data_IF_656924723494
#
_entry.id   IF_656924723494
#
_cell.length_a   1.000
_cell.length_b   1.000
_cell.length_c   1.000
_cell.angle_alpha   90.00
_cell.angle_beta   90.00
_cell.angle_gamma   90.00
#
_symmetry.space_group_name_H-M   'P 1'
#
loop_
_entity.id
_entity.type
_entity.pdbx_description
1 polymer ?
#
# COMPACT_ATOMS: atom_id res chain seq x y z
N UNK A 1 -0.93 -57.29 23.87
CA UNK A 1 0.08 -56.52 23.09
C UNK A 1 0.24 -56.01 21.38
N UNK A 2 -0.94 -56.18 20.69
CA UNK A 2 -1.56 -55.66 19.71
C UNK A 2 -2.45 -53.91 20.02
N UNK A 3 -3.00 -54.53 21.29
CA UNK A 3 -3.89 -52.72 21.34
C UNK A 3 -2.53 -51.73 21.34
N UNK A 4 -1.45 -51.63 22.14
CA UNK A 4 -0.83 -50.97 22.86
C UNK A 4 -0.05 -50.55 21.15
N UNK A 5 -0.04 -51.33 20.82
CA UNK A 5 0.84 -51.21 19.48
C UNK A 5 -0.16 -50.21 18.66
N UNK A 6 -1.55 -50.92 18.18
CA UNK A 6 -2.38 -50.03 17.48
C UNK A 6 -2.36 -48.51 17.68
N UNK A 7 -2.35 -48.57 19.20
CA UNK A 7 -2.56 -47.30 19.91
C UNK A 7 -1.38 -46.01 19.29
N UNK A 8 -0.07 -46.91 19.50
CA UNK A 8 1.35 -45.81 19.30
C UNK A 8 0.94 -45.71 17.88
N UNK A 9 0.51 -46.90 16.91
CA UNK A 9 0.32 -46.03 15.60
C UNK A 9 -0.21 -44.96 15.22
N UNK A 10 -1.46 -44.94 16.43
CA UNK A 10 -2.68 -43.44 16.16
C UNK A 10 -2.05 -43.07 16.39
N UNK A 11 -1.04 -42.57 17.65
CA UNK A 11 -0.54 -41.53 17.86
C UNK A 11 0.56 -40.57 16.97
N UNK A 12 1.16 -41.61 16.21
CA UNK A 12 1.97 -41.51 15.45
C UNK A 12 1.65 -40.77 13.96
N UNK A 13 0.08 -41.74 13.50
CA UNK A 13 -0.09 -40.50 12.36
C UNK A 13 -1.13 -39.49 13.18
N UNK A 14 -1.80 -39.30 14.22
CA UNK A 14 -2.24 -38.06 14.74
C UNK A 14 -1.47 -37.09 14.56
N UNK A 15 0.06 -37.38 15.02
CA UNK A 15 1.15 -36.58 15.51
C UNK A 15 1.66 -35.85 13.79
N UNK A 16 1.97 -36.49 12.82
CA UNK A 16 2.49 -36.93 11.65
C UNK A 16 1.46 -35.84 10.46
N UNK A 17 0.03 -36.00 11.25
CA UNK A 17 -1.04 -35.44 10.53
C UNK A 17 -1.20 -33.80 10.59
N UNK A 18 -1.16 -33.85 12.42
CA UNK A 18 -0.98 -32.48 12.90
C UNK A 18 0.26 -31.14 12.31
N UNK A 19 1.28 -32.19 12.36
CA UNK A 19 3.12 -31.46 11.52
C UNK A 19 2.55 -30.91 10.28
N UNK A 20 2.20 -31.71 9.53
CA UNK A 20 1.53 -31.57 7.83
C UNK A 20 0.94 -30.47 7.91
N UNK A 21 -0.04 -30.43 8.30
CA UNK A 21 -0.94 -29.21 8.89
C UNK A 21 -0.44 -27.95 9.03
N UNK A 22 0.39 -28.37 10.29
CA UNK A 22 1.36 -27.08 10.88
C UNK A 22 2.42 -26.56 9.56
N UNK A 23 2.63 -27.14 8.47
CA UNK A 23 4.18 -26.93 7.35
C UNK A 23 3.08 -26.22 6.94
N UNK A 24 1.97 -26.52 6.39
CA UNK A 24 1.07 -25.77 5.83
C UNK A 24 0.40 -24.38 5.66
N UNK A 25 -0.08 -24.61 7.03
CA UNK A 25 -0.65 -22.84 7.86
C UNK A 25 0.67 -21.86 7.74
N UNK A 26 2.02 -22.90 8.15
CA UNK A 26 2.77 -21.81 7.99
C UNK A 26 3.40 -21.18 6.57
N UNK A 27 3.27 -21.88 5.67
CA UNK A 27 3.80 -21.75 4.28
C UNK A 27 2.97 -20.51 4.13
N UNK A 28 1.43 -20.52 3.66
CA UNK A 28 0.12 -19.99 3.37
C UNK A 28 0.93 -18.33 4.21
N UNK A 29 0.98 -18.32 5.83
CA UNK A 29 1.25 -17.06 6.63
C UNK A 29 2.72 -16.56 6.18
N UNK A 30 3.84 -17.66 5.93
CA UNK A 30 5.00 -16.87 5.16
C UNK A 30 4.96 -16.08 3.52
N UNK A 31 3.78 -16.43 3.07
CA UNK A 31 3.48 -16.06 1.35
C UNK A 31 2.62 -14.68 2.08
N UNK A 32 1.58 -14.60 2.88
CA UNK A 32 1.24 -13.69 2.77
C UNK A 32 1.99 -12.89 4.28
N UNK A 33 2.43 -13.11 4.71
CA UNK A 33 3.71 -12.38 5.52
C UNK A 33 5.15 -11.55 5.13
N UNK A 34 5.44 -12.04 3.77
CA UNK A 34 6.27 -11.10 2.93
C UNK A 34 5.33 -10.44 2.15
N UNK A 35 4.69 -10.02 1.40
CA UNK A 35 3.75 -9.50 0.51
C UNK A 35 3.86 -8.05 0.87
N UNK A 36 4.71 -6.72 0.09
CA UNK A 36 4.29 -5.76 0.28
C UNK A 36 3.68 -5.04 -1.05
N UNK A 37 2.87 -4.07 -0.70
CA UNK A 37 2.06 -3.12 -2.17
C UNK A 37 3.06 -1.79 -1.88
N UNK A 38 3.38 -1.47 -2.77
CA UNK A 38 4.36 0.18 -3.11
C UNK A 38 2.81 0.77 -4.07
N UNK A 39 2.71 2.06 -3.44
CA UNK A 39 1.53 2.36 -4.21
C UNK A 39 2.22 3.40 -4.56
N UNK A 40 2.03 4.60 -6.29
CA UNK A 40 2.48 5.50 -6.44
C UNK A 40 1.15 6.15 -7.21
N UNK A 41 0.99 7.49 -7.46
CA UNK A 41 0.26 8.33 -8.20
C UNK A 41 -0.24 9.32 -7.42
N UNK A 42 -1.85 9.90 -8.08
CA UNK A 42 -2.52 10.61 -7.53
C UNK A 42 -3.48 10.39 -6.27
N UNK A 43 -4.85 11.43 -6.82
CA UNK A 43 -5.93 11.52 -5.78
C UNK A 43 -6.57 9.95 -5.53
N UNK A 44 -6.45 9.41 -6.77
CA UNK A 44 -7.64 7.66 -6.86
C UNK A 44 -6.67 6.83 -5.91
N UNK A 45 -5.08 7.28 -5.69
CA UNK A 45 -4.44 5.89 -4.72
C UNK A 45 -4.00 6.87 -3.50
N UNK A 46 -4.20 8.29 -3.00
CA UNK A 46 -3.85 9.10 -2.00
C UNK A 46 -4.88 8.44 -0.83
N UNK A 47 -3.80 7.75 0.08
CA UNK A 47 -4.47 7.55 1.30
C UNK A 47 -4.31 8.43 2.82
N UNK A 48 -4.08 9.40 2.39
CA UNK A 48 -3.25 10.80 3.10
C UNK A 48 -2.47 11.54 3.32
N UNK A 49 -1.68 11.53 2.43
CA UNK A 49 -0.32 11.75 2.39
C UNK A 49 -0.50 13.34 1.77
N UNK A 50 -1.51 13.87 1.41
CA UNK A 50 -1.27 15.61 1.36
C UNK A 50 -1.85 15.94 2.93
N UNK A 51 -1.32 17.08 3.10
CA UNK A 51 -1.34 17.55 4.25
C UNK A 51 -2.71 18.01 4.65
N UNK A 52 -3.23 18.43 6.02
CA UNK A 52 -4.75 18.30 6.57
C UNK A 52 -4.72 19.46 6.41
N UNK A 53 -3.73 20.69 6.14
CA UNK A 53 -4.19 22.28 6.18
C UNK A 53 -4.74 22.44 4.02
N UNK A 54 -4.12 21.83 3.55
CA UNK A 54 -4.23 22.11 2.34
C UNK A 54 -5.66 21.13 1.80
N UNK A 55 -5.52 19.80 1.78
CA UNK A 55 -6.26 19.02 1.20
C UNK A 55 -8.01 19.20 1.36
N UNK A 56 -8.99 18.77 0.37
CA UNK A 56 -9.60 18.76 0.86
C UNK A 56 -10.72 17.80 1.12
N UNK A 57 -9.71 16.25 1.04
CA UNK A 57 -9.38 15.02 1.64
C UNK A 57 -10.01 14.85 2.70
N UNK A 58 -9.35 15.65 3.69
CA UNK A 58 -10.10 16.11 5.17
C UNK A 58 -10.88 16.52 5.95
N UNK A 59 -11.77 17.12 5.35
CA UNK A 59 -13.12 17.79 5.06
C UNK A 59 -14.26 17.00 5.08
N UNK A 60 -15.29 17.17 5.67
CA UNK A 60 -16.27 16.80 4.96
C UNK A 60 -16.52 16.85 3.08
N UNK A 61 -17.55 16.12 2.47
CA UNK A 61 -18.54 14.72 3.04
C UNK A 61 -17.24 13.71 2.62
N UNK A 62 -15.75 13.65 2.33
CA UNK A 62 -14.88 12.81 2.06
C UNK A 62 -14.44 12.06 3.29
N UNK A 63 -14.90 10.67 3.61
CA UNK A 63 -14.79 9.50 4.37
C UNK A 63 -15.97 9.53 5.02
N UNK A 64 -16.93 9.45 4.77
CA UNK A 64 -18.54 9.71 5.48
C UNK A 64 -18.78 8.02 5.78
N UNK A 65 -18.56 7.61 4.11
CA UNK A 65 -18.81 6.21 3.86
C UNK A 65 -17.98 5.18 4.88
N UNK A 66 -16.51 5.70 4.94
CA UNK A 66 -16.08 4.95 5.07
C UNK A 66 -14.38 5.82 5.54
N UNK A 67 -14.01 6.05 7.05
CA UNK A 67 -13.88 5.45 7.86
C UNK A 67 -15.29 5.92 9.17
N UNK A 68 -15.90 6.59 8.11
CA UNK A 68 -17.55 7.56 9.06
C UNK A 68 -16.78 8.74 9.51
N UNK A 69 -15.71 9.29 8.81
CA UNK A 69 -15.07 10.65 8.98
C UNK A 69 -13.82 10.85 7.83
N UNK A 70 -13.17 12.72 7.47
CA UNK A 70 -12.37 12.21 6.78
C UNK A 70 -11.05 11.98 7.40
N UNK A 71 -10.53 11.03 6.28
CA UNK A 71 -9.58 10.21 6.82
C UNK A 71 -8.32 10.49 5.84
N UNK A 72 -8.08 11.70 4.46
CA UNK A 72 -7.27 12.18 3.66
C UNK A 72 -7.36 11.04 2.31
N UNK A 73 -8.22 10.24 2.13
CA UNK A 73 -8.91 9.98 0.80
C UNK A 73 -9.61 10.43 -0.18
N UNK A 74 -9.33 10.54 -1.03
CA UNK A 74 -10.54 11.89 -2.25
C UNK A 74 -11.51 10.68 -2.55
N UNK A 75 -12.09 10.26 -1.65
CA UNK A 75 -13.69 9.78 -1.31
C UNK A 75 -14.21 9.61 -0.54
N UNK A 76 -15.72 9.37 -1.00
CA UNK A 76 -16.59 9.33 0.92
C UNK A 76 -16.13 7.87 1.51
N UNK A 77 -15.24 6.98 0.78
CA UNK A 77 -14.61 5.68 1.12
C UNK A 77 -13.94 4.92 0.99
N UNK A 78 -13.46 4.24 0.45
CA UNK A 78 -12.29 3.54 -0.19
C UNK A 78 -12.14 4.41 -1.28
N UNK A 79 -10.30 4.00 -1.68
CA UNK A 79 -9.73 4.44 -2.58
C UNK A 79 -9.08 2.92 -3.80
N UNK A 80 -8.49 3.26 -4.93
CA UNK A 80 -8.14 1.69 -5.37
C UNK A 80 -6.86 1.36 -4.41
N UNK A 81 -6.08 2.00 -3.83
CA UNK A 81 -5.47 1.66 -2.94
C UNK A 81 -6.01 0.46 -1.79
N UNK A 82 -6.81 0.78 -1.40
CA UNK A 82 -7.51 -0.17 -0.32
C UNK A 82 -8.07 -1.20 -0.87
N UNK A 83 -8.47 -1.21 -2.11
CA UNK A 83 -9.20 -2.55 -2.79
C UNK A 83 -8.31 -3.50 -3.22
N UNK A 84 -7.05 -2.96 -3.82
CA UNK A 84 -6.05 -3.76 -4.32
C UNK A 84 -5.38 -4.41 -2.97
N UNK A 85 -4.89 -4.07 -1.69
CA UNK A 85 -4.54 -3.89 -0.59
C UNK A 85 -5.75 -5.63 0.11
N UNK A 86 -7.14 -4.85 -0.06
CA UNK A 86 -7.97 -5.94 0.30
C UNK A 86 -7.80 -7.45 -0.72
N UNK A 87 -7.61 -7.59 -1.77
CA UNK A 87 -7.80 -8.52 -2.96
C UNK A 87 -6.07 -9.28 -2.33
N UNK A 88 -5.25 -8.35 -2.11
CA UNK A 88 -3.48 -9.21 -1.73
C UNK A 88 -4.13 -9.58 -0.07
N UNK A 89 -5.36 -9.45 0.57
CA UNK A 89 -5.04 -9.99 1.88
C UNK A 89 -4.54 -9.58 2.94
N UNK A 90 -4.03 -8.22 2.79
CA UNK A 90 -3.55 -6.84 3.25
C UNK A 90 -3.84 -5.69 3.59
N UNK A 91 -3.26 -5.43 4.74
CA UNK A 91 -3.82 -3.75 5.46
C UNK A 91 -3.38 -2.52 4.05
N UNK A 92 -4.36 -1.64 4.05
CA UNK A 92 -3.67 -0.11 3.32
C UNK A 92 -2.90 -0.17 3.75
N UNK A 93 -1.54 0.19 2.66
CA UNK A 93 -0.23 0.61 3.25
C UNK A 93 -0.35 2.05 4.09
N UNK A 94 0.87 1.82 4.88
CA UNK A 94 1.00 3.49 5.36
C UNK A 94 1.40 4.63 4.49
N UNK A 95 0.47 5.55 4.61
CA UNK A 95 0.89 7.43 3.74
C UNK A 95 2.15 6.99 4.44
N UNK A 96 3.20 7.46 3.13
CA UNK A 96 4.61 7.98 3.42
C UNK A 96 4.63 9.64 4.19
N UNK A 97 3.56 9.85 4.38
CA UNK A 97 3.34 11.14 5.32
C UNK A 97 3.24 10.73 6.68
N UNK A 98 2.88 9.63 7.02
CA UNK A 98 3.14 9.55 8.55
C UNK A 98 3.94 8.13 8.82
N UNK A 99 5.10 7.86 7.82
CA UNK A 99 6.26 6.86 8.13
C UNK A 99 6.65 6.57 9.49
N UNK A 100 7.04 8.04 10.55
CA UNK A 100 7.38 7.72 10.95
C UNK A 100 6.50 7.31 12.45
N UNK A 101 5.27 7.28 12.20
CA UNK A 101 4.44 7.07 13.43
C UNK A 101 3.49 5.57 13.01
N UNK A 102 3.58 5.28 11.87
CA UNK A 102 2.45 3.41 11.63
C UNK A 102 3.70 2.99 11.38
N UNK A 103 4.54 2.45 12.02
CA UNK A 103 5.10 1.13 12.21
C UNK A 103 4.69 -0.14 12.11
N UNK A 104 3.62 -0.13 12.66
CA UNK A 104 2.72 -1.78 12.82
C UNK A 104 2.55 -2.06 11.23
N UNK A 105 2.93 -0.79 10.54
CA UNK A 105 1.68 -1.13 8.84
C UNK A 105 3.00 -1.34 7.72
N UNK A 106 4.34 -0.90 8.05
CA UNK A 106 5.27 -0.74 7.27
C UNK A 106 5.87 -1.97 6.97
N UNK A 107 5.30 -3.29 6.88
CA UNK A 107 5.41 -4.61 7.13
C UNK A 107 4.20 -4.94 5.92
N UNK A 108 3.25 -4.41 5.57
CA UNK A 108 2.80 -4.37 4.22
C UNK A 108 2.81 -3.17 3.33
N UNK A 109 4.20 -2.62 3.08
CA UNK A 109 4.30 -2.06 1.84
C UNK A 109 4.05 -0.50 2.56
N UNK A 110 4.33 0.70 1.45
CA UNK A 110 3.97 2.20 1.91
C UNK A 110 3.25 2.58 0.12
N UNK A 111 2.46 3.55 1.10
CA UNK A 111 1.52 4.73 -0.11
C UNK A 111 2.21 5.89 -0.18
N UNK A 112 3.06 6.12 -1.51
CA UNK A 112 3.45 7.59 -1.68
C UNK A 112 2.69 8.24 -2.83
N UNK A 113 1.46 8.14 -3.23
CA UNK A 113 0.52 8.53 -3.81
C UNK A 113 0.00 10.10 -3.35
N UNK A 114 0.39 11.13 -3.77
CA UNK A 114 -0.41 12.13 -3.38
C UNK A 114 -1.60 12.88 -4.26
N UNK A 115 -2.92 13.33 -3.91
CA UNK A 115 -3.82 14.38 -4.83
C UNK A 115 -3.01 15.03 -5.55
N UNK A 116 -3.54 15.32 -6.88
CA UNK A 116 -3.00 16.48 -8.07
C UNK A 116 -1.71 15.88 -8.27
N UNK A 117 -1.03 14.90 -8.32
CA UNK A 117 0.11 14.14 -8.79
C UNK A 117 -0.14 14.22 -10.45
N UNK A 118 1.02 14.92 -11.23
CA UNK A 118 1.28 14.05 -12.34
C UNK A 118 2.65 13.45 -12.63
N UNK A 119 3.15 12.92 -13.53
CA UNK A 119 4.04 12.77 -14.28
C UNK A 119 5.20 14.29 -14.49
N UNK A 120 4.52 15.29 -14.91
CA UNK A 120 5.16 16.43 -14.84
C UNK A 120 4.55 17.53 -13.08
N UNK A 121 4.96 18.17 -12.98
CA UNK A 121 4.79 19.18 -12.48
C UNK A 121 2.94 19.81 -12.99
N UNK A 122 2.15 20.01 -11.68
CA UNK A 122 0.90 20.01 -12.17
C UNK A 122 0.61 21.34 -11.71
N UNK A 123 -0.68 21.91 -11.74
CA UNK A 123 -1.39 23.06 -11.05
C UNK A 123 -1.33 22.59 -9.32
N UNK A 124 -1.41 21.51 -8.93
CA UNK A 124 -0.97 21.03 -7.59
C UNK A 124 0.70 20.94 -7.58
N UNK A 125 0.86 21.49 -6.20
CA UNK A 125 2.24 21.94 -5.47
C UNK A 125 2.75 21.02 -4.63
N UNK A 126 1.97 19.42 -4.57
CA UNK A 126 1.99 18.30 -3.91
C UNK A 126 3.61 17.33 -4.83
N UNK A 127 3.83 16.37 -4.16
CA UNK A 127 5.04 15.57 -5.05
C UNK A 127 4.87 14.81 -6.06
N UNK A 128 5.38 15.00 -7.46
CA UNK A 128 4.98 14.95 -8.60
C UNK A 128 5.95 13.19 -8.95
N UNK A 129 5.63 12.32 -9.72
CA UNK A 129 5.98 11.23 -9.83
C UNK A 129 7.78 11.29 -9.89
N UNK A 130 8.54 11.97 -9.92
CA UNK A 130 10.05 11.66 -9.98
C UNK A 130 10.28 11.75 -8.18
N UNK A 131 9.61 12.87 -7.40
CA UNK A 131 9.56 12.65 -5.52
C UNK A 131 8.90 11.59 -5.17
N UNK A 132 7.80 10.94 -5.65
CA UNK A 132 7.43 9.95 -4.97
C UNK A 132 8.72 8.32 -5.08
N UNK A 133 8.88 8.37 -6.55
CA UNK A 133 9.78 7.48 -6.37
C UNK A 133 11.00 7.65 -5.97
N UNK A 134 11.66 8.97 -5.84
CA UNK A 134 12.69 9.39 -4.87
C UNK A 134 12.77 8.73 -2.89
N UNK A 135 11.26 9.40 -2.88
CA UNK A 135 10.80 8.81 -1.38
C UNK A 135 10.90 7.40 -1.13
N UNK A 136 10.88 6.79 -2.20
CA UNK A 136 10.61 5.11 -2.40
C UNK A 136 12.39 4.90 -2.27
N UNK A 137 13.39 4.90 -2.83
CA UNK A 137 14.68 4.71 -2.89
C UNK A 137 15.33 5.27 -1.90
N UNK A 138 15.06 6.24 -0.96
CA UNK A 138 15.35 6.98 0.10
C UNK A 138 14.77 6.04 1.18
N UNK A 139 13.72 5.52 1.33
CA UNK A 139 13.47 4.02 2.07
C UNK A 139 14.18 2.69 1.85
N UNK A 140 14.66 2.43 0.80
CA UNK A 140 15.88 1.92 0.45
C UNK A 140 16.95 1.66 0.80
N UNK A 141 17.78 3.04 0.93
CA UNK A 141 19.14 3.58 1.01
C UNK A 141 19.05 3.50 2.91
N UNK A 142 17.50 3.76 3.35
CA UNK A 142 17.95 3.93 4.94
C UNK A 142 17.40 2.41 5.04
N UNK A 143 17.51 0.99 4.79
CA UNK A 143 17.37 -0.59 4.82
C UNK A 143 15.58 0.08 5.88
N UNK A 144 14.86 0.35 5.23
CA UNK A 144 13.48 0.58 5.91
C UNK A 144 13.03 -0.86 4.68
N UNK A 145 13.54 -1.06 3.73
CA UNK A 145 12.92 -2.13 2.80
C UNK A 145 14.15 -2.27 2.28
N UNK A 146 14.44 -3.65 1.74
CA UNK A 146 15.48 -4.74 1.23
C UNK A 146 15.29 -4.90 0.09
N UNK A 147 16.35 -5.45 -0.37
CA UNK A 147 15.95 -5.85 -2.35
C UNK A 147 15.01 -7.01 -1.97
N UNK A 148 15.42 -7.93 -1.12
CA UNK A 148 14.72 -8.78 -0.69
C UNK A 148 13.04 -8.75 -1.02
N UNK A 149 12.67 -7.71 -0.21
CA UNK A 149 11.44 -6.98 -0.09
C UNK A 149 10.90 -6.73 -1.87
N UNK A 150 11.79 -6.17 -2.56
CA UNK A 150 11.20 -5.66 -3.79
C UNK A 150 10.91 -7.51 -4.83
N UNK A 151 11.36 -8.21 -4.60
CA UNK A 151 11.81 -9.36 -5.24
C UNK A 151 9.87 -10.02 -5.01
N UNK A 152 9.45 -10.15 -4.03
CA UNK A 152 8.25 -10.24 -3.42
C UNK A 152 6.89 -9.30 -3.29
N UNK A 153 7.42 -7.83 -3.86
CA UNK A 153 6.01 -7.01 -3.52
C UNK A 153 5.56 -6.71 -4.78
N UNK A 154 4.32 -5.79 -5.01
CA UNK A 154 3.91 -5.58 -6.27
C UNK A 154 3.73 -3.76 -5.70
N UNK A 155 4.02 -3.19 -7.16
CA UNK A 155 3.77 -1.64 -7.21
C UNK A 155 2.84 -1.55 -8.26
N UNK A 156 1.93 -0.57 -7.36
CA UNK A 156 0.45 0.07 -8.04
C UNK A 156 0.61 1.26 -8.48
N UNK A 157 0.95 1.46 -9.51
CA UNK A 157 0.66 3.09 -10.04
C UNK A 157 -0.86 3.79 -10.94
N UNK A 158 -0.73 4.85 -10.03
CA UNK A 158 -2.24 5.82 -11.02
C UNK A 158 -2.04 6.72 -10.97
N UNK A 159 -1.75 7.54 -12.44
CA UNK A 159 -1.38 8.63 -12.77
C UNK A 159 -2.00 8.93 -14.13
N UNK A 160 -1.94 10.22 -14.14
CA UNK A 160 -2.21 10.79 -15.89
C UNK A 160 -3.34 11.80 -15.70
N UNK A 161 -4.31 11.89 -15.34
CA UNK A 161 -5.32 12.93 -15.14
C UNK A 161 -5.01 14.60 -15.23
N UNK A 162 -4.24 14.13 -14.54
CA UNK A 162 -3.42 16.10 -14.01
C UNK A 162 -2.40 16.80 -14.57
N UNK A 163 -1.31 15.74 -15.36
CA UNK A 163 -1.26 16.12 -16.30
C UNK A 163 -1.90 16.90 -17.41
N UNK A 164 -3.21 15.91 -18.05
CA UNK A 164 -3.87 16.61 -18.86
C UNK A 164 -4.22 17.82 -18.62
N UNK A 165 -5.41 17.85 -17.24
CA UNK A 165 -5.66 19.03 -17.13
C UNK A 165 -5.06 20.23 -17.05
N UNK A 166 -3.74 20.00 -16.51
CA UNK A 166 -3.23 21.23 -16.43
C UNK A 166 -2.43 21.51 -17.40
N UNK A 167 -1.94 20.83 -18.56
CA UNK A 167 -1.97 21.05 -20.24
C UNK A 167 -3.09 21.97 -20.87
N UNK A 168 -4.23 21.29 -20.75
CA UNK A 168 -5.57 21.84 -21.11
C UNK A 168 -5.54 23.60 -20.33
N UNK A 169 -5.40 23.60 -19.18
CA UNK A 169 -5.36 24.77 -18.16
C UNK A 169 -4.26 26.11 -18.50
N UNK A 170 -3.11 25.34 -18.92
CA UNK A 170 -1.96 25.97 -19.49
C UNK A 170 -2.17 26.65 -21.02
N UNK A 171 -3.29 26.55 -21.69
CA UNK A 171 -3.41 27.10 -23.24
C UNK A 171 -2.12 25.60 -23.84
N UNK A 172 -1.78 24.53 -23.42
CA UNK A 172 -0.61 23.64 -24.39
C UNK A 172 0.34 23.76 -23.97
N UNK A 173 1.13 24.67 -22.82
CA UNK A 173 2.44 25.01 -22.83
C UNK A 173 3.10 23.92 -22.36
N UNK A 174 4.05 23.65 -22.62
CA UNK A 174 5.29 22.20 -22.34
C UNK A 174 5.13 22.44 -20.74
N UNK A 175 4.64 20.94 -19.79
CA UNK A 175 5.03 20.24 -18.88
C UNK A 175 6.67 20.40 -18.63
N UNK A 176 7.20 20.55 -17.56
CA UNK A 176 8.57 20.73 -17.15
C UNK A 176 8.49 19.38 -15.68
N UNK A 177 9.38 18.26 -16.16
CA UNK A 177 9.09 17.09 -14.99
C UNK A 177 10.32 17.68 -13.95
N UNK A 178 10.02 18.09 -12.58
CA UNK A 178 10.63 18.18 -11.49
C UNK A 178 11.55 17.23 -10.94
#
# INVERSE_FOLDING_TARGET
MAKKTHFICFCLFLSLAISSLMQVVMAEAHEVGGLKLFVFGDSYADTGNCPKSMAGSWKEPYGITFPGRPAGRFSDGLVLTDYIASFLGIPSPLPYQWRKFGKKLRPFGMNFAYGGTGVFNTLVKEPNMTCQVNFFQQLIEEKVYTKHDLTSSIALVSVGGNDYATYMASNGSQQVSG
#
